data_IF_632984560098
#
_entry.id   IF_632984560098
#
_cell.length_a   1.000
_cell.length_b   1.000
_cell.length_c   1.000
_cell.angle_alpha   90.00
_cell.angle_beta   90.00
_cell.angle_gamma   90.00
#
_symmetry.space_group_name_H-M   'P 1'
#
loop_
_entity.id
_entity.type
_entity.pdbx_description
1 polymer ?
#
# COMPACT_ATOMS: atom_id res chain seq x y z
N UNK A 1 3.37 -11.65 20.40
CA UNK A 1 1.92 -10.77 20.97
C UNK A 1 0.36 -11.59 20.47
N UNK A 2 -0.59 -11.14 21.40
CA UNK A 2 -1.81 -11.58 21.45
C UNK A 2 -2.69 -10.87 19.86
N UNK A 3 -3.51 -11.11 19.38
CA UNK A 3 -4.39 -10.35 18.60
C UNK A 3 -4.48 -8.94 18.98
N UNK A 4 -5.11 -8.68 19.92
CA UNK A 4 -5.69 -7.67 20.23
C UNK A 4 -4.27 -6.84 20.82
N UNK A 5 -3.43 -7.19 21.53
CA UNK A 5 -1.81 -6.14 21.26
C UNK A 5 -1.57 -5.80 19.64
N UNK A 6 -1.48 -6.62 18.83
CA UNK A 6 -1.16 -6.32 17.42
C UNK A 6 -2.00 -5.34 16.92
N UNK A 7 -3.66 -5.42 17.05
CA UNK A 7 -4.35 -4.42 16.40
C UNK A 7 -4.15 -2.75 17.44
N UNK A 8 -3.93 -3.27 18.40
CA UNK A 8 -3.47 -1.58 19.80
C UNK A 8 -2.48 -1.21 18.65
N UNK A 9 -0.88 -1.88 18.46
CA UNK A 9 -0.18 -1.48 18.03
C UNK A 9 -0.59 -0.60 16.58
N UNK A 10 -1.39 -1.25 15.55
CA UNK A 10 -1.70 -0.20 14.42
C UNK A 10 -2.52 1.39 14.68
N UNK A 11 -3.54 0.51 15.57
CA UNK A 11 -4.40 1.45 15.98
C UNK A 11 -3.66 2.77 16.61
N UNK A 12 -2.95 2.75 16.92
CA UNK A 12 -1.88 3.74 17.70
C UNK A 12 -1.04 4.43 16.85
N UNK A 13 -0.47 3.54 15.56
CA UNK A 13 0.14 3.89 14.98
C UNK A 13 -0.70 5.67 13.95
N UNK A 14 -2.12 4.63 13.30
CA UNK A 14 -3.07 5.70 12.68
C UNK A 14 -3.29 6.70 13.66
N UNK A 15 -3.53 6.48 15.28
CA UNK A 15 -4.36 7.68 15.85
C UNK A 15 -3.07 8.67 15.85
N UNK A 16 -1.92 8.60 15.61
CA UNK A 16 -0.59 9.42 16.03
C UNK A 16 -0.72 10.33 14.77
N UNK A 17 -0.85 9.37 13.53
CA UNK A 17 -0.17 9.59 12.03
C UNK A 17 -1.33 9.53 10.88
N UNK A 18 -2.44 9.06 11.05
CA UNK A 18 -3.28 8.42 10.05
C UNK A 18 -4.04 10.18 9.30
N UNK A 19 -4.01 11.17 10.22
CA UNK A 19 -4.22 12.39 9.96
C UNK A 19 -3.71 13.46 8.89
N UNK A 20 -2.24 12.63 8.78
CA UNK A 20 -1.30 13.64 7.75
C UNK A 20 -1.53 13.14 6.26
N UNK A 21 -1.58 13.80 5.39
CA UNK A 21 -1.97 14.29 3.93
C UNK A 21 -1.14 13.10 3.65
N UNK A 22 -2.40 12.07 2.31
CA UNK A 22 -1.54 10.85 1.65
C UNK A 22 -1.18 11.71 0.19
N UNK A 23 0.22 12.12 0.53
CA UNK A 23 1.01 12.76 -0.33
C UNK A 23 0.55 13.36 -2.23
N UNK A 24 -0.17 14.12 -2.53
CA UNK A 24 -0.13 14.84 -3.31
C UNK A 24 -2.28 14.39 -3.62
N UNK A 25 -3.06 14.17 -2.69
CA UNK A 25 -4.29 13.55 -2.99
C UNK A 25 -4.71 14.28 -1.60
N UNK A 26 -6.26 14.21 -2.30
CA UNK A 26 -7.07 14.86 -1.41
C UNK A 26 -7.80 14.17 -0.05
N UNK A 27 -6.82 13.24 0.58
CA UNK A 27 -7.41 12.05 1.25
C UNK A 27 -6.33 11.78 2.22
N UNK A 28 -6.45 12.02 3.78
CA UNK A 28 -5.42 11.56 4.75
C UNK A 28 -4.85 10.05 4.39
N UNK A 29 -3.87 9.73 5.27
CA UNK A 29 -3.40 8.22 5.42
C UNK A 29 -4.45 7.31 5.79
N UNK A 30 -5.41 7.90 6.78
CA UNK A 30 -5.91 7.09 7.24
C UNK A 30 -7.42 6.65 6.16
N UNK A 31 -7.93 8.13 5.57
CA UNK A 31 -9.08 7.52 4.62
C UNK A 31 -8.73 6.91 3.30
N UNK A 32 -6.81 7.06 3.00
CA UNK A 32 -6.93 6.12 1.90
C UNK A 32 -6.80 4.52 2.38
N UNK A 33 -6.38 4.27 3.59
CA UNK A 33 -6.32 3.05 4.18
C UNK A 33 -7.58 2.28 4.30
N UNK A 34 -8.69 2.95 4.67
CA UNK A 34 -9.95 2.64 4.94
C UNK A 34 -10.88 2.67 3.85
N UNK A 35 -10.90 3.09 2.54
CA UNK A 35 -11.08 3.21 1.50
C UNK A 35 -10.40 1.86 0.55
N UNK A 36 -9.51 1.70 0.38
CA UNK A 36 -8.98 0.50 0.33
C UNK A 36 -9.44 -0.84 0.90
N UNK A 37 -9.46 -0.72 2.38
CA UNK A 37 -10.14 -2.03 2.96
C UNK A 37 -11.61 -2.08 2.79
N UNK A 38 -12.15 -1.10 2.24
CA UNK A 38 -13.85 -1.25 1.96
C UNK A 38 -14.09 -1.95 0.64
N UNK A 39 -13.25 -1.75 -0.37
CA UNK A 39 -12.94 -2.00 -1.82
C UNK A 39 -12.66 -3.02 -1.35
N UNK A 40 -11.75 -3.36 -0.87
CA UNK A 40 -11.04 -5.31 -0.60
C UNK A 40 -12.27 -5.98 -0.22
N UNK A 41 -12.76 -5.05 0.92
CA UNK A 41 -13.91 -6.22 1.56
C UNK A 41 -15.50 -6.71 0.65
N UNK A 42 -15.69 -5.59 -0.39
CA UNK A 42 -16.25 -5.78 -1.05
C UNK A 42 -16.13 -6.98 -2.69
N UNK A 43 -14.82 -6.87 -2.87
CA UNK A 43 -14.23 -7.49 -3.63
C UNK A 43 -14.29 -8.84 -3.56
N UNK A 44 -13.40 -9.01 -2.27
CA UNK A 44 -13.36 -10.61 -1.77
C UNK A 44 -13.56 -10.77 0.00
N UNK A 45 -14.66 -11.09 0.13
CA UNK A 45 -15.34 -11.42 1.01
C UNK A 45 -14.95 -12.65 2.28
N UNK A 46 -14.75 -13.08 1.65
CA UNK A 46 -14.00 -14.15 2.28
C UNK A 46 -12.51 -14.66 2.63
N UNK A 47 -11.51 -13.37 1.83
CA UNK A 47 -10.15 -13.06 2.21
C UNK A 47 -9.97 -12.28 3.14
N UNK A 48 -10.06 -12.32 4.54
CA UNK A 48 -9.89 -10.82 5.66
C UNK A 48 -8.31 -10.85 5.98
N UNK A 49 -7.45 -11.90 4.77
CA UNK A 49 -5.82 -11.69 4.88
C UNK A 49 -5.67 -10.24 3.63
N UNK A 50 -6.09 -10.81 2.71
CA UNK A 50 -6.50 -9.25 1.47
C UNK A 50 -7.16 -7.91 1.94
N UNK A 51 -8.01 -8.33 2.85
CA UNK A 51 -8.60 -7.17 3.24
C UNK A 51 -7.42 -6.62 4.57
N UNK A 52 -6.91 -7.42 5.36
CA UNK A 52 -6.23 -6.72 6.23
C UNK A 52 -4.95 -6.19 5.66
N UNK A 53 -4.59 -6.79 4.18
CA UNK A 53 -3.25 -6.14 3.54
C UNK A 53 -3.51 -4.82 2.89
N UNK A 54 -4.76 -4.82 2.12
CA UNK A 54 -5.10 -3.62 1.31
C UNK A 54 -5.63 -2.44 2.35
N UNK A 55 -5.88 -2.23 4.07
CA UNK A 55 -5.68 -1.13 4.73
C UNK A 55 -3.93 -1.23 5.15
N UNK A 56 -3.43 -1.30 5.68
CA UNK A 56 -2.28 -1.86 5.90
C UNK A 56 -0.91 -1.80 4.57
N UNK A 57 -1.55 -1.85 3.58
CA UNK A 57 -0.62 -1.48 2.23
C UNK A 57 0.35 -0.38 2.26
N UNK A 58 -0.05 0.95 3.04
CA UNK A 58 0.81 2.10 2.77
C UNK A 58 1.53 2.09 4.43
N UNK A 59 1.11 1.02 5.44
CA UNK A 59 1.61 1.44 6.48
C UNK A 59 3.10 2.24 6.88
N UNK A 60 4.19 1.69 6.07
CA UNK A 60 4.92 1.91 5.68
C UNK A 60 5.49 3.29 6.04
N UNK A 61 5.06 4.19 5.71
CA UNK A 61 4.73 5.51 5.62
C UNK A 61 4.32 6.46 7.01
N UNK A 62 3.79 5.81 7.77
CA UNK A 62 3.35 6.17 9.19
C UNK A 62 4.38 5.29 10.25
N UNK A 63 5.19 4.35 10.13
CA UNK A 63 5.57 3.26 10.54
C UNK A 63 7.23 3.64 10.72
N UNK A 64 7.75 4.25 9.47
CA UNK A 64 9.10 4.45 9.40
C UNK A 64 9.30 5.66 9.76
N UNK A 65 10.31 5.52 10.11
CA UNK A 65 11.13 7.14 10.78
C UNK A 65 12.39 7.34 9.88
N UNK A 66 12.42 7.93 9.02
CA UNK A 66 13.33 8.39 8.26
C UNK A 66 14.49 9.54 8.89
N UNK A 67 15.22 8.92 8.85
CA UNK A 67 16.59 9.97 9.32
C UNK A 67 17.24 10.56 8.52
N UNK A 68 17.00 10.63 7.27
CA UNK A 68 17.72 11.63 6.59
C UNK A 68 16.65 12.02 5.26
N UNK A 69 16.55 13.37 4.56
CA UNK A 69 16.24 13.40 2.92
C UNK A 69 16.18 12.66 2.18
N UNK A 70 17.34 11.74 2.04
CA UNK A 70 17.48 10.66 1.30
C UNK A 70 16.83 9.67 1.30
N UNK A 71 16.03 9.06 2.05
CA UNK A 71 15.41 8.58 2.70
C UNK A 71 13.73 8.49 2.12
N UNK A 72 13.41 10.00 1.87
CA UNK A 72 12.07 10.31 1.26
C UNK A 72 12.02 10.72 0.07
N UNK A 73 10.90 10.40 -0.52
CA UNK A 73 10.65 10.77 -1.77
C UNK A 73 9.87 12.43 -2.11
N UNK A 74 10.97 13.50 -1.91
CA UNK A 74 10.58 14.60 -2.09
C UNK A 74 9.56 15.20 -1.99
N UNK A 75 8.63 14.65 -1.04
CA UNK A 75 7.83 15.46 0.00
C UNK A 75 6.75 14.43 -0.70
N UNK A 76 7.12 13.43 -0.99
CA UNK A 76 6.01 11.87 -1.46
C UNK A 76 6.12 10.82 -0.66
N UNK A 77 6.64 11.13 0.61
CA UNK A 77 6.18 9.58 1.68
C UNK A 77 8.08 9.39 1.69
N UNK A 78 7.87 8.28 2.36
CA UNK A 78 9.51 7.14 2.50
C UNK A 78 9.33 6.42 1.58
N UNK A 79 10.87 6.13 0.81
CA UNK A 79 11.47 5.22 -0.05
C UNK A 79 11.02 3.88 0.91
N UNK A 80 10.93 2.76 0.00
CA UNK A 80 10.82 1.63 0.39
C UNK A 80 10.05 1.32 1.64
N UNK A 81 8.86 2.25 1.84
CA UNK A 81 7.90 2.18 2.31
C UNK A 81 6.93 0.72 2.84
N UNK A 82 7.13 0.07 1.16
CA UNK A 82 6.28 -1.44 1.04
C UNK A 82 7.18 -2.29 2.14
N UNK A 83 8.11 -2.37 2.01
CA UNK A 83 9.23 -2.84 2.51
C UNK A 83 9.20 -2.46 4.53
N UNK A 84 8.91 -1.45 4.53
CA UNK A 84 9.24 -0.73 5.79
C UNK A 84 7.93 -1.74 6.72
N UNK A 85 7.07 -1.04 6.07
CA UNK A 85 5.04 -1.43 6.25
C UNK A 85 5.26 -3.32 6.65
N UNK A 86 5.49 -3.86 5.81
CA UNK A 86 5.79 -5.40 5.86
C UNK A 86 6.85 -5.93 6.42
N UNK A 87 7.97 -5.24 6.54
CA UNK A 87 9.08 -5.54 8.04
C UNK A 87 8.86 -5.69 9.68
N UNK A 88 8.11 -4.58 9.52
CA UNK A 88 6.97 -4.16 10.74
C UNK A 88 5.73 -5.15 10.98
N UNK A 89 4.97 -5.52 10.20
CA UNK A 89 4.03 -6.43 10.47
C UNK A 89 4.68 -7.63 10.78
N UNK A 90 5.29 -8.35 10.26
CA UNK A 90 6.22 -9.52 10.63
C UNK A 90 6.37 -9.98 12.22
N UNK A 91 7.28 -8.63 12.45
CA UNK A 91 7.88 -7.80 13.44
C UNK A 91 6.37 -8.62 14.54
N UNK A 92 5.38 -7.61 13.95
CA UNK A 92 4.03 -8.17 14.85
C UNK A 92 3.64 -9.67 15.13
N UNK A 93 4.10 -10.21 13.90
CA UNK A 93 3.80 -12.03 14.06
C UNK A 93 2.38 -11.80 13.06
N UNK A 94 2.11 -10.90 12.07
CA UNK A 94 0.76 -10.88 10.83
C UNK A 94 1.11 -11.93 9.64
N UNK A 95 0.49 -12.35 9.47
CA UNK A 95 0.70 -13.40 8.57
C UNK A 95 1.18 -13.45 7.20
N UNK A 96 2.50 -14.37 6.29
CA UNK A 96 3.22 -14.23 5.53
C UNK A 96 2.48 -13.49 4.39
N UNK A 97 1.51 -13.96 3.82
CA UNK A 97 0.66 -13.40 3.07
C UNK A 97 0.46 -11.87 2.97
N UNK A 98 0.12 -11.15 4.28
CA UNK A 98 -0.49 -10.17 4.30
C UNK A 98 1.26 -9.25 4.15
N UNK A 99 2.04 -9.72 5.03
CA UNK A 99 3.38 -8.78 4.76
C UNK A 99 3.73 -9.00 3.48
N UNK A 100 3.69 -10.25 2.24
CA UNK A 100 4.04 -10.01 1.06
C UNK A 100 3.39 -9.62 0.32
N UNK A 101 2.13 -9.19 0.47
CA UNK A 101 1.08 -8.33 -0.21
C UNK A 101 0.91 -6.38 -0.36
N UNK A 102 1.53 -6.11 1.17
CA UNK A 102 2.52 -5.05 1.36
C UNK A 102 3.55 -4.88 0.58
N UNK A 103 4.39 -5.68 0.92
CA UNK A 103 5.54 -5.63 0.30
C UNK A 103 5.80 -5.54 -1.46
N UNK A 104 4.70 -6.21 -1.75
CA UNK A 104 4.75 -6.12 -3.90
C UNK A 104 3.99 -5.08 -3.78
N UNK A 105 3.04 -4.26 -3.46
CA UNK A 105 2.22 -3.00 -3.97
C UNK A 105 3.11 -2.00 -4.88
N UNK A 106 4.19 -1.96 -4.43
CA UNK A 106 4.55 -1.21 -5.55
C UNK A 106 5.67 -1.95 -6.38
N UNK A 107 5.72 -2.97 -6.61
CA UNK A 107 6.32 -3.78 -7.98
C UNK A 107 5.19 -4.18 -7.94
N UNK A 108 4.02 -4.00 -8.16
CA UNK A 108 2.34 -4.48 -9.04
C UNK A 108 2.54 -3.33 -9.63
N UNK A 109 3.00 -1.70 -9.35
CA UNK A 109 2.77 -0.33 -10.17
C UNK A 109 3.54 -0.40 -10.93
N UNK A 110 4.93 -1.33 -10.67
CA UNK A 110 5.89 -1.12 -11.91
C UNK A 110 5.36 -2.11 -12.91
N UNK A 111 5.44 -3.19 -12.54
CA UNK A 111 4.31 -4.21 -13.43
C UNK A 111 3.47 -3.99 -14.84
N UNK A 112 2.28 -3.51 -13.60
CA UNK A 112 1.26 -2.64 -14.55
C UNK A 112 1.91 -1.70 -15.54
N UNK A 113 2.59 -0.54 -15.33
CA UNK A 113 3.36 0.95 -16.16
C UNK A 113 4.22 -0.49 -17.17
N UNK A 114 5.31 -1.22 -16.88
CA UNK A 114 5.65 -1.86 -17.69
C UNK A 114 4.94 -2.81 -18.90
N UNK A 115 3.75 -2.88 -18.66
CA UNK A 115 2.84 -4.47 -19.19
C UNK A 115 1.79 -3.63 -20.05
N UNK A 116 1.31 -2.67 -19.27
CA UNK A 116 0.32 -1.48 -19.93
C UNK A 116 0.30 -0.42 -19.53
N UNK A 117 0.21 0.43 -20.94
CA UNK A 117 0.73 1.82 -21.44
C UNK A 117 -0.75 2.56 -20.71
N UNK A 118 -1.47 2.04 -21.34
CA UNK A 118 -2.72 3.31 -20.65
C UNK A 118 -3.05 3.14 -19.21
N UNK A 119 -2.88 2.49 -18.46
CA UNK A 119 -2.33 2.19 -16.80
C UNK A 119 -1.11 3.21 -16.70
N UNK A 120 -0.44 3.76 -17.58
CA UNK A 120 0.78 4.56 -17.32
C UNK A 120 0.23 5.80 -17.07
N UNK A 121 -0.37 6.20 -18.14
CA UNK A 121 -1.40 7.49 -18.59
C UNK A 121 -2.42 8.05 -17.45
N UNK A 122 -3.46 6.94 -17.03
CA UNK A 122 -4.42 6.61 -16.05
C UNK A 122 -3.68 7.38 -14.74
N UNK A 123 -1.83 6.82 -14.59
CA UNK A 123 -1.43 7.24 -13.14
C UNK A 123 -1.75 9.07 -12.49
N UNK A 124 -1.88 8.74 -11.48
CA UNK A 124 -1.71 10.78 -10.70
C UNK A 124 -0.62 10.88 -10.88
N UNK A 125 -0.44 12.37 -10.93
CA UNK A 125 0.75 12.82 -10.39
C UNK A 125 1.76 12.47 -10.02
N UNK A 126 1.48 12.22 -8.71
CA UNK A 126 1.94 11.62 -7.30
C UNK A 126 2.70 10.89 -7.66
N UNK A 127 1.49 9.18 -8.13
CA UNK A 127 1.75 8.09 -8.50
C UNK A 127 3.01 8.00 -9.76
N UNK A 128 3.25 8.76 -10.53
CA UNK A 128 3.60 9.09 -11.65
C UNK A 128 5.62 9.46 -11.16
N UNK A 129 5.60 10.64 -10.19
CA UNK A 129 6.77 11.14 -9.50
C UNK A 129 7.40 9.86 -8.61
N UNK A 130 6.44 9.16 -7.86
CA UNK A 130 7.14 8.27 -6.96
C UNK A 130 7.62 7.10 -7.90
N UNK A 131 7.00 6.65 -8.71
CA UNK A 131 7.27 5.44 -9.67
C UNK A 131 9.05 6.09 -10.06
N UNK A 132 9.16 7.01 -10.27
CA UNK A 132 11.14 7.51 -10.64
C UNK A 132 11.89 7.30 -9.11
N UNK A 133 10.95 7.08 -8.45
CA UNK A 133 11.79 7.15 -6.76
C UNK A 133 12.18 5.49 -6.42
N UNK A 134 10.94 4.64 -7.28
CA UNK A 134 10.37 3.49 -7.04
C UNK A 134 11.07 2.59 -8.00
N UNK A 135 12.15 2.65 -8.81
CA UNK A 135 12.93 1.79 -10.24
C UNK A 135 12.30 1.66 -11.30
N UNK A 136 11.19 2.55 -11.50
CA UNK A 136 10.51 2.81 -12.88
C UNK A 136 9.86 1.62 -13.19
N UNK A 137 9.97 1.31 -14.17
CA UNK A 137 9.45 0.12 -15.36
C UNK A 137 10.15 -1.20 -14.74
N UNK A 138 9.67 -2.28 -15.04
CA UNK A 138 10.52 -3.25 -14.83
C UNK A 138 10.92 -4.09 -15.89
N UNK A 139 12.09 -4.64 -15.82
CA UNK A 139 13.21 -5.51 -17.03
C UNK A 139 12.36 -6.49 -16.96
N UNK A 140 12.96 -7.52 -18.45
CA UNK A 140 11.81 -8.55 -18.42
C UNK A 140 12.04 -9.89 -17.49
N UNK A 141 13.49 -9.67 -16.83
CA UNK A 141 13.80 -10.96 -16.24
C UNK A 141 12.66 -10.63 -14.68
N UNK A 142 12.60 -8.75 -14.24
CA UNK A 142 12.04 -9.07 -13.29
C UNK A 142 10.02 -9.27 -13.40
N UNK A 143 9.96 -9.04 -14.47
CA UNK A 143 8.51 -9.35 -14.83
C UNK A 143 8.28 -10.87 -14.69
N UNK A 144 9.25 -11.21 -14.99
CA UNK A 144 8.91 -12.84 -14.87
C UNK A 144 8.94 -13.55 -13.78
N UNK A 145 9.73 -12.91 -13.02
CA UNK A 145 10.08 -13.25 -11.62
C UNK A 145 8.82 -13.01 -10.78
N UNK A 146 8.00 -11.85 -11.18
CA UNK A 146 6.86 -11.16 -10.49
C UNK A 146 5.61 -12.09 -10.88
N UNK A 147 5.98 -12.47 -12.11
CA UNK A 147 4.78 -13.42 -12.66
C UNK A 147 4.37 -14.98 -12.10
N UNK A 148 5.46 -14.80 -11.30
CA UNK A 148 6.01 -16.48 -11.09
C UNK A 148 5.85 -16.47 -8.90
N UNK A 149 5.57 -15.11 -9.01
CA UNK A 149 4.34 -15.66 -7.31
C UNK A 149 3.30 -15.83 -7.43
N UNK A 150 3.07 -16.47 -6.02
CA UNK A 150 1.64 -17.35 -6.10
C UNK A 150 0.67 -16.39 -5.24
N UNK A 151 1.12 -15.05 -5.30
CA UNK A 151 -0.24 -14.01 -4.85
C UNK A 151 -0.23 -12.96 -5.75
N UNK A 152 0.41 -13.25 -7.41
CA UNK A 152 0.62 -12.14 -8.31
C UNK A 152 -1.12 -11.66 -8.68
N UNK A 153 -1.68 -12.71 -8.87
CA UNK A 153 -3.25 -12.04 -9.53
C UNK A 153 -3.55 -11.04 -7.88
N UNK A 154 -3.32 -11.23 -6.42
CA UNK A 154 -3.75 -10.11 -5.58
C UNK A 154 -2.52 -9.25 -5.57
N UNK A 155 -1.71 -9.49 -5.99
CA UNK A 155 -0.43 -8.23 -5.87
C UNK A 155 -1.23 -7.01 -7.15
N UNK A 156 -1.85 -7.54 -8.45
CA UNK A 156 -2.38 -6.58 -9.20
C UNK A 156 -3.88 -6.18 -8.78
N UNK A 157 -4.52 -6.94 -8.04
CA UNK A 157 -5.86 -6.60 -7.51
C UNK A 157 -5.83 -5.25 -6.72
N UNK A 158 -4.70 -5.64 -5.46
CA UNK A 158 -4.17 -4.85 -4.30
C UNK A 158 -3.96 -3.86 -5.14
N UNK A 159 -3.28 -3.55 -6.39
CA UNK A 159 -2.59 -2.04 -6.57
C UNK A 159 -3.83 -1.26 -7.69
N UNK A 160 -4.68 -2.08 -7.69
CA UNK A 160 -5.81 -1.27 -8.41
C UNK A 160 -7.17 -1.01 -7.57
N UNK A 161 -6.99 -1.51 -6.80
CA UNK A 161 -7.76 -0.92 -4.92
C UNK A 161 -7.10 0.03 -4.98
N UNK A 162 -5.55 0.04 -4.34
CA UNK A 162 -4.69 1.79 -4.09
C UNK A 162 -5.09 2.76 -4.79
N UNK A 163 -5.55 2.50 -6.17
CA UNK A 163 -5.48 3.76 -7.04
C UNK A 163 -6.98 4.38 -7.18
N UNK A 164 -8.17 3.37 -6.56
CA UNK A 164 -9.71 3.75 -6.33
C UNK A 164 -9.46 4.34 -4.98
N UNK A 165 -8.77 3.84 -4.22
CA UNK A 165 -9.16 4.65 -2.74
C UNK A 165 -8.51 5.82 -2.33
N UNK A 166 -8.54 6.76 -3.20
CA UNK A 166 -8.38 8.32 -3.34
C UNK A 166 -9.66 9.31 -3.48
N UNK A 167 -10.85 8.74 -3.27
CA UNK A 167 -11.94 9.74 -3.11
C UNK A 167 -12.09 10.32 -1.90
N UNK A 168 -11.90 11.85 -2.08
CA UNK A 168 -12.24 13.19 -1.39
C UNK A 168 -13.55 12.82 -0.60
N UNK A 169 -14.72 12.65 -1.79
CA UNK A 169 -16.53 12.18 -1.30
C UNK A 169 -16.59 11.34 -0.73
N UNK A 170 -15.52 10.49 -0.30
CA UNK A 170 -15.99 8.98 0.33
C UNK A 170 -16.53 9.17 1.49
N UNK A 171 -17.45 8.77 1.92
CA UNK A 171 -18.58 8.59 3.05
C UNK A 171 -18.08 7.49 3.58
N UNK A 172 -17.53 7.01 4.85
CA UNK A 172 -16.68 6.18 5.70
C UNK A 172 -18.00 5.84 5.98
N UNK A 173 -18.24 4.13 5.93
CA UNK A 173 -19.22 3.31 6.54
C UNK A 173 -18.69 3.51 8.14
N UNK A 174 -19.58 3.73 9.46
CA UNK A 174 -18.70 3.81 10.54
C UNK A 174 -17.96 2.27 11.28
N UNK A 175 -17.36 2.40 11.49
CA UNK A 175 -16.35 1.19 11.52
C UNK A 175 -16.89 1.30 13.03
N UNK A 176 -17.87 0.26 13.12
CA UNK A 176 -18.41 -0.34 13.97
C UNK A 176 -17.94 -2.02 14.57
#
# INVERSE_FOLDING_TARGET
MTKKEKVAAIMSLFSARGGEEYFGEDVTQLQHAVQAAEIARELYPDDPEFVAAAFLHDLGHICANPESEEELMNGFGVKKHEKAGADFLLGLGFPEKVARLVECHVEAKRYLVSTDERYFEALSAASKITLMHQGGKMEAEEIADFESDPFFVQHIALRRIDERAKSAEHTFSSLQ
#
